data_IF_125835026590
#
_entry.id   IF_125835026590
#
_cell.length_a   1.000
_cell.length_b   1.000
_cell.length_c   1.000
_cell.angle_alpha   90.00
_cell.angle_beta   90.00
_cell.angle_gamma   90.00
#
_symmetry.space_group_name_H-M   'P 1'
#
loop_
_entity.id
_entity.type
_entity.pdbx_description
1 polymer ?
#
# COMPACT_ATOMS: atom_id res chain seq x y z
N UNK A 1 -50.84 27.02 9.52
CA UNK A 1 -50.94 26.86 8.13
C UNK A 1 -49.52 26.02 7.94
N UNK A 2 -49.20 25.32 7.24
CA UNK A 2 -49.37 24.40 5.89
C UNK A 2 -47.77 24.16 5.50
N UNK A 3 -47.62 22.82 5.10
CA UNK A 3 -48.06 21.71 4.51
C UNK A 3 -47.33 20.91 4.34
N UNK A 4 -47.96 19.63 4.01
CA UNK A 4 -47.61 18.59 3.12
C UNK A 4 -45.60 18.53 2.34
N UNK A 5 -45.69 17.12 2.34
CA UNK A 5 -46.62 16.27 1.63
C UNK A 5 -44.32 14.71 1.27
N UNK A 6 -44.75 14.41 2.02
CA UNK A 6 -44.88 12.52 2.08
C UNK A 6 -44.46 11.77 0.19
N UNK A 7 -44.21 10.77 0.25
CA UNK A 7 -43.70 9.87 -0.81
C UNK A 7 -42.21 9.29 -1.08
N UNK A 8 -42.10 8.11 -0.77
CA UNK A 8 -42.56 6.66 -1.34
C UNK A 8 -42.28 5.87 -2.09
N UNK A 9 -41.81 4.67 -1.77
CA UNK A 9 -41.45 3.27 -2.11
C UNK A 9 -40.15 3.62 -3.28
N UNK A 10 -38.99 2.62 -3.36
CA UNK A 10 -39.74 1.21 -3.31
C UNK A 10 -38.49 0.34 -3.71
N UNK A 11 -38.13 -0.84 -3.49
CA UNK A 11 -37.72 -1.68 -3.87
C UNK A 11 -38.68 -2.71 -4.75
N UNK A 12 -38.31 -3.17 -5.95
CA UNK A 12 -38.13 -5.11 -5.56
C UNK A 12 -36.93 -5.65 -6.79
N UNK A 13 -36.85 -6.70 -5.91
CA UNK A 13 -36.95 -8.24 -6.54
C UNK A 13 -36.22 -8.05 -8.41
N UNK A 14 -35.45 -9.03 -8.40
CA UNK A 14 -35.10 -10.61 -8.31
C UNK A 14 -34.38 -11.43 -9.43
N UNK A 15 -33.66 -12.83 -8.88
CA UNK A 15 -33.99 -13.77 -9.93
C UNK A 15 -32.76 -13.71 -11.25
N UNK A 16 -31.91 -14.43 -10.83
CA UNK A 16 -31.99 -16.31 -10.72
C UNK A 16 -30.69 -16.77 -11.75
N UNK A 17 -30.52 -18.18 -11.73
CA UNK A 17 -29.88 -19.22 -11.77
C UNK A 17 -28.09 -19.40 -11.81
N UNK A 18 -28.53 -20.67 -11.12
CA UNK A 18 -28.14 -21.61 -11.28
C UNK A 18 -27.31 -22.85 -12.02
N UNK A 19 -26.01 -23.18 -11.33
CA UNK A 19 -25.59 -24.31 -11.54
C UNK A 19 -24.94 -25.00 -12.68
N UNK A 20 -23.90 -26.02 -12.96
CA UNK A 20 -23.08 -26.62 -14.41
C UNK A 20 -23.20 -27.26 -14.21
N UNK A 21 -22.97 -28.55 -15.40
CA UNK A 21 -21.69 -29.25 -15.46
C UNK A 21 -20.73 -29.76 -16.25
N UNK A 22 -19.86 -30.38 -16.41
CA UNK A 22 -19.46 -31.65 -17.16
C UNK A 22 -18.57 -31.41 -18.66
N UNK A 23 -17.40 -32.07 -19.02
CA UNK A 23 -16.74 -33.49 -18.63
C UNK A 23 -16.23 -33.57 -20.15
N UNK A 24 -14.81 -34.24 -19.81
CA UNK A 24 -14.41 -35.46 -20.76
C UNK A 24 -12.89 -34.47 -21.28
N UNK A 25 -11.59 -35.10 -20.69
CA UNK A 25 -10.77 -36.88 -21.14
C UNK A 25 -10.41 -36.67 -22.44
N UNK A 26 -9.53 -36.70 -22.92
CA UNK A 26 -9.20 -37.83 -23.87
C UNK A 26 -7.41 -37.82 -24.30
N UNK A 27 -6.65 -38.55 -24.43
CA UNK A 27 -5.61 -38.36 -24.78
C UNK A 27 -4.64 -39.56 -24.55
N UNK A 28 -4.50 -40.99 -24.16
CA UNK A 28 -3.22 -42.00 -24.51
C UNK A 28 -1.64 -41.55 -24.30
N UNK A 29 -1.12 -42.94 -24.41
CA UNK A 29 0.17 -42.93 -23.88
C UNK A 29 1.10 -43.40 -24.54
N UNK A 30 2.43 -43.36 -23.85
CA UNK A 30 3.68 -44.20 -24.16
C UNK A 30 4.59 -43.22 -25.40
N UNK A 31 5.88 -43.01 -25.21
CA UNK A 31 7.17 -44.49 -24.77
C UNK A 31 8.31 -43.31 -24.50
N UNK A 32 9.45 -43.81 -23.80
CA UNK A 32 10.78 -44.67 -24.18
C UNK A 32 11.88 -42.72 -23.94
N UNK A 33 12.58 -42.68 -23.64
CA UNK A 33 13.82 -44.26 -23.25
C UNK A 33 15.52 -42.99 -22.17
N UNK A 34 16.20 -43.63 -21.36
CA UNK A 34 17.18 -43.19 -21.16
C UNK A 34 17.97 -42.27 -20.44
N UNK A 35 18.20 -42.54 -19.13
CA UNK A 35 19.33 -41.83 -18.32
C UNK A 35 20.74 -41.30 -18.83
N UNK A 36 21.36 -40.58 -18.73
CA UNK A 36 22.67 -40.44 -18.86
C UNK A 36 23.25 -38.90 -17.97
N UNK A 37 23.51 -39.01 -17.00
CA UNK A 37 24.48 -38.39 -16.12
C UNK A 37 24.90 -37.27 -16.75
N UNK A 38 24.74 -35.87 -15.72
CA UNK A 38 25.73 -34.71 -15.55
C UNK A 38 27.66 -35.38 -15.30
N UNK A 39 28.13 -34.48 -15.03
CA UNK A 39 28.63 -33.27 -14.99
C UNK A 39 29.79 -32.81 -15.73
N UNK A 40 29.63 -31.25 -15.74
CA UNK A 40 31.06 -30.22 -15.93
C UNK A 40 30.97 -29.50 -17.17
N UNK A 41 30.31 -28.19 -16.71
CA UNK A 41 31.51 -26.76 -17.03
C UNK A 41 31.28 -25.95 -17.95
N UNK A 42 30.74 -24.90 -17.85
CA UNK A 42 31.45 -23.79 -18.77
C UNK A 42 30.71 -23.48 -20.38
N UNK A 43 29.83 -22.05 -20.58
CA UNK A 43 29.46 -20.95 -19.99
C UNK A 43 28.29 -20.27 -20.36
N UNK A 44 27.44 -19.87 -19.33
CA UNK A 44 26.42 -19.35 -19.65
C UNK A 44 26.05 -17.99 -18.18
N UNK A 45 26.52 -16.30 -19.05
CA UNK A 45 25.77 -15.76 -18.14
C UNK A 45 25.59 -15.72 -16.82
N UNK A 46 25.42 -15.42 -15.42
CA UNK A 46 24.31 -15.05 -14.69
C UNK A 46 23.35 -14.09 -14.87
N UNK A 47 22.32 -14.61 -15.38
CA UNK A 47 21.42 -14.24 -15.97
C UNK A 47 20.51 -13.94 -14.23
N UNK A 48 20.51 -12.67 -14.15
CA UNK A 48 19.62 -11.72 -13.25
C UNK A 48 18.99 -12.64 -12.33
N UNK A 49 18.67 -12.58 -10.63
CA UNK A 49 18.09 -13.96 -9.84
C UNK A 49 16.66 -13.00 -10.34
N UNK A 50 15.93 -14.06 -10.18
CA UNK A 50 14.30 -13.92 -11.01
C UNK A 50 13.74 -13.32 -9.35
N UNK A 51 13.46 -11.91 -9.48
CA UNK A 51 12.97 -11.15 -8.67
C UNK A 51 12.46 -12.08 -7.33
N UNK A 52 12.85 -12.09 -6.02
CA UNK A 52 11.68 -12.94 -4.85
C UNK A 52 10.13 -12.22 -5.01
N UNK A 53 9.35 -13.31 -6.11
CA UNK A 53 8.02 -12.71 -5.88
C UNK A 53 7.09 -12.93 -4.46
N UNK A 54 7.44 -11.32 -3.95
CA UNK A 54 6.24 -11.67 -3.22
C UNK A 54 4.90 -12.12 -2.99
N UNK A 55 4.18 -13.15 -2.34
CA UNK A 55 2.88 -13.62 -3.27
C UNK A 55 1.38 -13.06 -2.63
N UNK A 56 2.16 -11.79 -2.46
CA UNK A 56 1.06 -10.94 -1.88
C UNK A 56 0.81 -9.47 -2.93
N UNK A 57 0.96 -9.78 -4.16
CA UNK A 57 1.24 -8.56 -5.28
C UNK A 57 -0.28 -8.61 -5.77
N UNK A 58 -0.85 -9.74 -6.02
CA UNK A 58 -1.96 -9.05 -6.64
C UNK A 58 -3.79 -8.69 -6.70
N UNK A 59 -3.14 -7.73 -5.55
CA UNK A 59 -4.17 -6.78 -5.34
C UNK A 59 -3.67 -5.61 -5.01
N UNK A 60 -2.69 -4.68 -5.73
CA UNK A 60 -2.50 -3.55 -5.20
C UNK A 60 -1.92 -2.77 -6.45
N UNK A 61 -2.68 -1.68 -7.13
CA UNK A 61 -2.91 -1.36 -8.27
C UNK A 61 -1.30 0.05 -7.89
N UNK A 62 -0.95 -0.19 -7.03
CA UNK A 62 -0.18 0.90 -7.16
C UNK A 62 1.35 0.00 -6.19
N UNK A 63 1.80 -0.18 -7.52
CA UNK A 63 3.05 -1.42 -7.38
C UNK A 63 4.53 -0.71 -7.15
N UNK A 64 4.23 0.37 -8.20
CA UNK A 64 5.68 1.19 -8.17
C UNK A 64 6.21 2.06 -7.44
N UNK A 65 5.44 1.84 -6.18
CA UNK A 65 6.03 2.91 -5.25
C UNK A 65 6.84 2.88 -4.28
N UNK A 66 7.16 1.21 -4.21
CA UNK A 66 8.11 0.34 -3.54
C UNK A 66 9.64 1.20 -3.95
N UNK A 67 9.44 0.77 -5.22
CA UNK A 67 10.59 1.17 -6.28
C UNK A 67 11.57 2.45 -6.12
N UNK A 68 10.21 3.33 -6.62
CA UNK A 68 10.19 4.43 -5.95
C UNK A 68 10.66 5.26 -4.84
N UNK A 69 10.11 4.56 -3.96
CA UNK A 69 10.87 4.74 -2.37
C UNK A 69 12.36 4.45 -2.05
N UNK A 70 12.74 3.32 -2.64
CA UNK A 70 13.78 2.46 -2.57
C UNK A 70 15.09 3.49 -3.12
N UNK A 71 14.56 4.23 -4.29
CA UNK A 71 15.29 5.10 -5.57
C UNK A 71 15.30 6.50 -4.47
N UNK A 72 14.70 7.14 -4.25
CA UNK A 72 14.41 8.33 -3.36
C UNK A 72 15.25 8.13 -2.28
N UNK A 73 15.51 7.32 -1.55
CA UNK A 73 15.77 7.17 -0.28
C UNK A 73 17.35 6.09 0.02
N UNK A 74 17.42 5.73 -1.22
CA UNK A 74 19.03 4.37 -1.19
C UNK A 74 18.86 3.89 -0.41
N UNK A 75 17.75 3.11 -0.34
CA UNK A 75 16.63 1.97 0.09
C UNK A 75 17.53 0.45 -0.63
N UNK A 76 18.73 -0.30 -0.21
CA UNK A 76 19.21 -1.66 -1.12
C UNK A 76 18.06 -2.60 -0.46
N UNK A 77 17.69 -3.79 -1.95
CA UNK A 77 16.96 -3.92 -2.53
C UNK A 77 16.62 -5.23 -0.54
N UNK A 78 17.62 -6.01 -0.57
CA UNK A 78 17.72 -6.48 0.95
C UNK A 78 16.59 -6.08 2.00
N UNK A 79 16.76 -4.89 2.22
CA UNK A 79 15.71 -3.96 3.51
C UNK A 79 14.66 -3.52 2.86
N UNK A 80 13.46 -3.97 3.99
CA UNK A 80 12.42 -3.66 3.30
C UNK A 80 12.15 -1.87 3.80
N UNK A 81 11.19 -1.77 2.87
CA UNK A 81 10.98 -0.34 2.48
C UNK A 81 10.20 0.21 3.57
N UNK A 82 9.78 0.46 4.69
CA UNK A 82 9.44 1.09 6.10
C UNK A 82 9.83 1.90 6.55
N UNK A 83 9.26 2.33 7.92
CA UNK A 83 9.61 3.46 9.08
C UNK A 83 11.44 2.98 9.58
N UNK A 84 11.28 1.32 9.43
CA UNK A 84 12.61 1.19 10.25
C UNK A 84 13.93 1.10 9.52
N UNK A 85 13.56 1.57 7.83
CA UNK A 85 14.49 1.89 6.96
C UNK A 85 15.34 2.85 7.50
N UNK A 86 14.73 3.99 7.86
CA UNK A 86 15.33 5.29 8.09
C UNK A 86 15.82 4.96 9.54
N UNK A 87 17.53 5.68 9.59
CA UNK A 87 18.21 5.84 10.96
C UNK A 87 16.99 6.53 12.07
N UNK A 88 17.60 5.63 13.13
CA UNK A 88 16.64 6.44 14.24
C UNK A 88 17.72 8.45 14.86
N UNK A 89 16.99 8.96 14.82
CA UNK A 89 17.32 10.22 15.22
C UNK A 89 17.73 10.29 16.95
N UNK A 90 19.46 11.11 17.07
CA UNK A 90 20.42 10.80 18.19
C UNK A 90 19.31 11.46 19.23
N UNK A 91 19.36 10.91 20.43
CA UNK A 91 18.30 10.98 21.69
C UNK A 91 17.02 11.32 21.64
N UNK A 92 16.24 10.76 21.12
CA UNK A 92 15.11 10.61 20.88
C UNK A 92 14.16 11.96 20.39
N UNK A 93 14.78 12.71 19.96
CA UNK A 93 14.51 13.77 18.77
C UNK A 93 13.63 14.04 17.81
N UNK A 94 13.49 15.11 17.56
CA UNK A 94 12.16 14.88 16.15
C UNK A 94 13.16 14.01 15.23
N UNK A 95 12.50 13.47 14.02
CA UNK A 95 13.18 12.56 13.02
C UNK A 95 13.51 13.94 11.90
N UNK A 96 14.90 13.72 11.39
CA UNK A 96 15.61 15.44 10.50
C UNK A 96 14.68 14.92 9.03
N UNK A 97 13.84 13.17 8.95
CA UNK A 97 13.78 13.37 7.55
C UNK A 97 11.77 14.32 7.58
N UNK A 98 11.89 14.76 6.42
CA UNK A 98 10.55 15.01 6.05
C UNK A 98 9.22 14.31 6.03
N UNK A 99 8.23 15.04 7.08
CA UNK A 99 7.00 14.30 7.55
C UNK A 99 6.32 13.45 6.49
N UNK A 100 6.26 14.18 5.43
CA UNK A 100 5.99 13.27 3.74
C UNK A 100 6.84 12.18 3.71
N UNK A 101 8.04 12.07 3.68
CA UNK A 101 8.66 10.77 3.57
C UNK A 101 8.21 10.06 5.05
N UNK A 102 8.07 9.98 6.29
CA UNK A 102 7.76 9.31 7.09
C UNK A 102 6.16 8.72 7.14
N UNK A 103 5.85 9.59 6.42
CA UNK A 103 4.10 8.79 6.28
C UNK A 103 3.82 8.18 4.78
N UNK A 104 5.09 8.12 3.87
CA UNK A 104 5.13 7.40 2.65
C UNK A 104 5.50 6.14 3.00
N UNK A 105 6.39 6.37 4.40
CA UNK A 105 7.19 4.88 4.43
C UNK A 105 6.10 4.04 5.23
N UNK A 106 5.30 4.89 6.47
CA UNK A 106 4.29 4.13 7.06
C UNK A 106 3.37 3.18 6.62
N UNK A 107 2.73 4.47 5.41
CA UNK A 107 1.85 3.64 4.30
C UNK A 107 1.95 2.39 3.91
N UNK A 108 3.09 2.96 2.85
CA UNK A 108 4.06 1.77 2.11
C UNK A 108 4.09 0.88 3.27
N UNK A 109 5.08 0.88 4.14
CA UNK A 109 5.09 -0.74 5.48
C UNK A 109 4.08 -1.13 6.40
N UNK A 110 2.50 -0.90 5.85
CA UNK A 110 1.80 -1.14 6.51
C UNK A 110 1.34 -2.63 5.72
N UNK A 111 0.65 -3.74 6.03
CA UNK A 111 0.51 -5.30 5.34
C UNK A 111 -0.73 -4.96 4.07
N UNK A 112 -1.23 -3.99 4.52
CA UNK A 112 -2.49 -3.73 3.11
C UNK A 112 -1.91 -2.58 2.58
N UNK A 113 -1.02 -1.74 2.49
CA UNK A 113 -0.24 -0.56 1.85
C UNK A 113 -1.47 0.53 2.33
N UNK A 114 -2.44 0.77 2.80
CA UNK A 114 -3.08 1.82 3.36
C UNK A 114 -3.03 1.91 4.99
N UNK A 115 -3.81 2.85 5.39
CA UNK A 115 -3.65 3.02 6.81
C UNK A 115 -4.86 4.29 7.01
N UNK A 116 -5.21 4.38 7.92
CA UNK A 116 -6.25 5.19 8.24
C UNK A 116 -5.10 6.66 8.73
N UNK A 117 -5.67 7.80 9.10
CA UNK A 117 -5.32 8.72 10.10
C UNK A 117 -4.75 8.36 11.40
N UNK A 118 -5.48 7.79 12.21
CA UNK A 118 -5.53 6.98 13.61
C UNK A 118 -4.39 6.19 12.98
N UNK A 119 -4.08 5.46 12.10
CA UNK A 119 -2.97 4.43 12.57
C UNK A 119 -1.78 4.75 12.03
N UNK A 120 -1.73 6.04 11.11
CA UNK A 120 -0.55 7.29 10.71
C UNK A 120 0.00 7.82 11.80
N UNK A 121 -0.77 8.21 13.15
CA UNK A 121 -0.58 8.66 14.34
C UNK A 121 0.62 7.46 14.97
N UNK A 122 0.14 6.16 14.91
CA UNK A 122 -0.22 5.07 16.11
C UNK A 122 1.47 4.56 15.66
N UNK A 123 2.05 4.78 13.82
CA UNK A 123 2.62 3.83 13.28
C UNK A 123 3.95 4.88 14.08
N UNK A 124 3.83 6.18 13.68
CA UNK A 124 4.75 6.61 13.92
C UNK A 124 5.64 7.19 15.41
N UNK A 125 4.03 6.79 16.69
CA UNK A 125 4.56 7.10 17.90
C UNK A 125 4.82 5.72 18.06
N UNK A 126 4.89 4.39 17.88
CA UNK A 126 5.16 3.16 18.15
C UNK A 126 6.88 3.21 17.59
N UNK A 127 7.29 3.70 15.97
CA UNK A 127 8.68 3.94 15.65
C UNK A 127 9.32 5.06 16.61
N UNK A 128 9.16 6.20 16.95
CA UNK A 128 10.19 7.38 17.28
C UNK A 128 9.59 8.04 18.50
N UNK A 129 10.43 8.12 19.62
CA UNK A 129 10.22 8.66 20.64
C UNK A 129 9.77 9.38 20.86
N UNK A 130 10.26 11.16 20.11
CA UNK A 130 9.79 12.23 19.86
C UNK A 130 7.96 12.25 19.84
N UNK A 131 7.45 11.53 19.12
CA UNK A 131 5.98 11.33 18.58
C UNK A 131 5.46 10.87 19.80
N UNK A 132 5.99 9.65 20.65
CA UNK A 132 5.04 9.43 21.91
C UNK A 132 5.06 10.31 22.83
N UNK A 133 6.43 10.79 23.08
CA UNK A 133 6.42 12.00 24.30
C UNK A 133 5.34 13.16 23.91
N UNK A 134 5.48 13.53 22.71
CA UNK A 134 4.15 14.40 22.11
C UNK A 134 2.35 13.51 21.90
N UNK A 135 2.11 12.62 22.15
CA UNK A 135 0.98 11.62 21.66
C UNK A 135 0.02 12.94 21.78
N UNK A 136 -0.12 13.97 22.24
CA UNK A 136 -1.16 14.85 23.49
C UNK A 136 -0.89 16.18 22.43
N UNK A 137 -0.03 16.04 21.44
CA UNK A 137 0.22 17.96 21.10
C UNK A 137 -0.79 17.94 19.46
N UNK A 138 -1.29 18.64 19.45
CA UNK A 138 -2.48 18.92 18.36
C UNK A 138 -1.43 19.38 16.91
N UNK A 139 -0.58 20.12 16.99
CA UNK A 139 0.08 20.62 16.18
C UNK A 139 1.28 19.90 15.39
N UNK A 140 1.58 18.68 15.33
CA UNK A 140 2.21 17.41 14.40
C UNK A 140 1.18 16.86 14.14
N UNK A 141 0.04 16.88 14.71
CA UNK A 141 -0.78 15.73 14.42
C UNK A 141 -1.85 16.34 12.87
N UNK A 142 -1.70 18.36 13.18
CA UNK A 142 -2.20 19.19 12.38
C UNK A 142 -1.66 19.16 11.17
N UNK A 143 0.41 18.88 11.56
CA UNK A 143 0.76 18.91 10.46
C UNK A 143 0.81 17.91 9.38
N UNK A 144 0.61 16.49 9.89
CA UNK A 144 0.01 15.44 9.04
C UNK A 144 -1.01 15.49 8.38
N UNK A 145 -2.39 16.09 8.76
CA UNK A 145 -3.89 15.71 8.27
C UNK A 145 -3.18 17.20 7.10
N UNK A 146 -2.75 17.69 7.10
CA UNK A 146 -2.04 19.03 6.30
C UNK A 146 -0.99 18.34 4.86
N UNK A 147 -0.33 17.25 5.22
CA UNK A 147 0.60 17.18 4.60
C UNK A 147 -0.50 16.15 3.52
N UNK A 148 -1.27 15.04 4.33
CA UNK A 148 -2.45 14.39 3.45
C UNK A 148 -2.92 14.93 2.58
N UNK A 149 -3.42 16.33 2.49
CA UNK A 149 -4.23 16.84 1.58
C UNK A 149 -3.56 17.72 1.03
N UNK A 150 -1.98 18.06 1.11
CA UNK A 150 -1.26 18.66 0.23
C UNK A 150 -0.57 18.25 -0.86
N UNK A 151 0.01 17.08 -0.56
CA UNK A 151 0.74 16.19 -1.59
C UNK A 151 -0.44 15.24 -2.23
N UNK A 152 0.07 15.27 -3.92
CA UNK A 152 -0.87 14.66 -4.39
C UNK A 152 -0.24 12.64 -4.01
N UNK A 153 0.66 12.47 -3.89
CA UNK A 153 0.65 10.84 -3.63
C UNK A 153 0.10 10.56 -2.47
N UNK A 154 -0.55 11.33 -1.71
CA UNK A 154 -1.28 11.10 -0.56
C UNK A 154 -2.92 10.88 -1.42
N UNK A 155 -3.20 9.57 -1.56
CA UNK A 155 -4.82 9.39 -2.41
C UNK A 155 -5.65 9.04 -1.23
N UNK A 156 -6.75 9.84 -0.20
CA UNK A 156 -7.92 9.18 0.41
C UNK A 156 -8.62 7.98 -0.73
N UNK A 157 -9.31 6.98 -0.01
CA UNK A 157 -10.39 5.84 -0.38
C UNK A 157 -11.15 5.79 0.68
N UNK A 158 -12.19 5.57 0.19
CA UNK A 158 -13.23 5.26 1.00
C UNK A 158 -13.40 3.69 1.77
N UNK A 159 -13.54 3.79 2.89
CA UNK A 159 -13.63 2.58 3.98
C UNK A 159 -14.51 1.54 2.67
N UNK A 160 -14.64 0.32 2.71
CA UNK A 160 -15.38 -0.93 2.26
C UNK A 160 -16.94 -1.17 3.38
N UNK A 161 -18.00 -0.78 3.13
CA UNK A 161 -19.29 -0.93 4.06
C UNK A 161 -19.48 -1.85 5.16
N UNK A 162 -18.77 -3.11 4.22
CA UNK A 162 -18.53 -4.04 5.45
C UNK A 162 -17.16 -3.54 6.53
N UNK A 163 -16.81 -2.44 6.82
CA UNK A 163 -16.05 -2.37 7.54
C UNK A 163 -16.07 -1.00 8.71
N UNK A 164 -17.15 -1.01 9.49
CA UNK A 164 -17.79 0.24 9.92
C UNK A 164 -16.76 0.51 10.44
N UNK A 165 -16.60 1.89 10.13
CA UNK A 165 -15.34 2.66 11.64
C UNK A 165 -15.67 4.34 10.94
N UNK A 166 -14.57 5.12 11.58
CA UNK A 166 -14.52 7.03 11.43
C UNK A 166 -13.40 6.67 10.71
N UNK A 167 -13.53 7.35 9.18
CA UNK A 167 -12.61 8.12 8.72
C UNK A 167 -12.50 7.24 7.35
N UNK A 168 -11.27 8.02 6.58
CA UNK A 168 -10.74 6.98 5.37
C UNK A 168 -9.80 6.31 5.24
N UNK A 169 -9.12 5.35 4.70
CA UNK A 169 -8.18 5.05 4.26
C UNK A 169 -7.01 6.41 3.49
N UNK A 170 -5.83 6.00 4.00
CA UNK A 170 -4.56 6.77 3.04
C UNK A 170 -3.92 5.80 2.26
N UNK A 171 -3.62 5.92 0.87
CA UNK A 171 -2.88 5.23 0.58
C UNK A 171 -1.80 6.16 -0.43
N UNK A 172 -0.55 5.10 -0.99
CA UNK A 172 0.44 6.14 -1.34
C UNK A 172 0.41 5.32 -3.44
N UNK A 173 0.44 6.93 -3.76
CA UNK A 173 -0.54 6.96 -5.41
C UNK A 173 1.08 7.45 -6.06
N UNK A 174 2.32 6.88 -6.67
CA UNK A 174 3.04 7.70 -7.26
C UNK A 174 3.20 7.83 -8.60
N UNK A 175 2.17 7.47 -8.85
CA UNK A 175 1.73 7.31 -10.26
C UNK A 175 1.68 8.68 -11.02
N UNK A 176 1.26 9.89 -10.40
CA UNK A 176 0.99 11.17 -11.12
C UNK A 176 1.83 12.15 -10.59
N UNK A 177 3.74 11.38 -9.90
CA UNK A 177 4.53 12.12 -9.93
C UNK A 177 4.56 12.58 -8.72
N UNK A 178 5.51 13.39 -8.05
CA UNK A 178 5.56 14.40 -6.81
C UNK A 178 4.91 15.69 -7.01
N UNK A 179 4.57 15.98 -6.21
CA UNK A 179 3.85 17.53 -5.69
C UNK A 179 3.33 17.68 -5.28
N UNK A 180 2.53 19.32 -5.09
CA UNK A 180 1.18 19.33 -4.01
C UNK A 180 0.05 19.84 -5.64
N UNK A 181 -1.02 19.01 -4.57
CA UNK A 181 -2.22 18.78 -5.43
C UNK A 181 -2.92 20.39 -6.16
N UNK A 182 -2.44 21.30 -5.61
CA UNK A 182 -2.71 22.31 -6.36
C UNK A 182 -2.05 23.38 -7.11
N UNK A 183 -1.67 23.64 -8.45
CA UNK A 183 -0.76 25.04 -8.52
C UNK A 183 -0.50 26.22 -7.79
N UNK A 184 -0.07 26.24 -7.42
CA UNK A 184 0.22 28.12 -6.52
C UNK A 184 0.34 29.06 -7.45
N UNK A 185 -0.94 29.42 -8.16
CA UNK A 185 -0.87 30.65 -8.93
C UNK A 185 0.07 31.81 -8.21
N UNK A 186 1.29 32.17 -8.89
CA UNK A 186 2.30 33.46 -8.31
C UNK A 186 1.58 34.22 -8.76
#
# INVERSE_FOLDING_TARGET
MGSSQNFGGGAPNQFQHNIPPQHQSFGGPQSQSRSTLLPGQGSEPPESPPGSLNPGLLDNPYEDAGEYLRGQLNIPFDRAVNLYALPDPPGGTRPTQPLAILMKLAIYGSPHRKLTLREIYTALEERYEWFRNNTNDASWKNSIRHHLSLNKVFRNIQRPITEPGKGKYWVLDVSQGEGYKRERKR
#
